data_IF_825671542013
#
_entry.id   IF_825671542013
#
_cell.length_a   1.000
_cell.length_b   1.000
_cell.length_c   1.000
_cell.angle_alpha   90.00
_cell.angle_beta   90.00
_cell.angle_gamma   90.00
#
_symmetry.space_group_name_H-M   'P 1'
#
loop_
_entity.id
_entity.type
_entity.pdbx_description
1 polymer ?
#
# COMPACT_ATOMS: atom_id res chain seq x y z
N UNK A 1 -37.73 8.57 -27.51
CA UNK A 1 -36.73 8.20 -28.42
C UNK A 1 -35.63 7.60 -28.03
N UNK A 2 -35.53 8.20 -26.54
CA UNK A 2 -33.76 7.52 -25.69
C UNK A 2 -33.97 6.28 -25.47
N UNK A 3 -34.88 5.56 -25.23
CA UNK A 3 -34.37 4.24 -24.40
C UNK A 3 -33.80 3.19 -25.55
N UNK A 4 -33.30 3.53 -27.09
CA UNK A 4 -32.57 2.44 -27.39
C UNK A 4 -30.82 3.38 -27.45
N UNK A 5 -30.74 4.29 -27.34
CA UNK A 5 -29.40 5.17 -27.15
C UNK A 5 -28.70 4.78 -25.52
N UNK A 6 -29.46 4.87 -24.08
CA UNK A 6 -29.44 4.54 -23.04
C UNK A 6 -28.83 3.37 -23.60
N UNK A 7 -29.92 2.65 -23.52
CA UNK A 7 -29.24 0.74 -23.62
C UNK A 7 -28.12 0.60 -24.53
N UNK A 8 -27.74 0.97 -25.56
CA UNK A 8 -26.13 0.76 -26.21
C UNK A 8 -24.95 1.75 -25.55
N UNK A 9 -25.26 2.47 -24.75
CA UNK A 9 -24.49 2.86 -23.59
C UNK A 9 -23.76 2.30 -22.57
N UNK A 10 -25.43 1.43 -21.82
CA UNK A 10 -25.52 0.69 -20.79
C UNK A 10 -24.36 -0.22 -21.16
N UNK A 11 -24.79 -1.38 -22.44
CA UNK A 11 -24.14 -2.23 -23.25
C UNK A 11 -22.51 -1.98 -23.17
N UNK A 12 -22.41 -1.09 -23.96
CA UNK A 12 -21.11 -0.80 -23.59
C UNK A 12 -20.06 -0.30 -22.00
N UNK A 13 -20.83 0.06 -21.57
CA UNK A 13 -20.13 -0.20 -20.28
C UNK A 13 -19.66 -1.11 -19.45
N UNK A 14 -20.82 -2.10 -19.70
CA UNK A 14 -20.68 -3.78 -19.34
C UNK A 14 -19.63 -4.45 -19.95
N UNK A 15 -19.70 -3.85 -21.55
CA UNK A 15 -18.46 -4.67 -22.35
C UNK A 15 -17.06 -4.06 -21.59
N UNK A 16 -16.71 -2.80 -21.07
CA UNK A 16 -15.90 -2.25 -21.05
C UNK A 16 -15.54 -2.43 -20.05
N UNK A 17 -16.03 -2.73 -19.06
CA UNK A 17 -15.97 -2.95 -17.36
C UNK A 17 -15.66 -4.41 -17.24
N UNK A 18 -16.03 -5.30 -18.09
CA UNK A 18 -15.55 -6.92 -18.25
C UNK A 18 -14.50 -6.79 -19.13
N UNK A 19 -14.37 -6.44 -20.13
CA UNK A 19 -13.00 -6.50 -20.40
C UNK A 19 -11.56 -5.58 -19.37
N UNK A 20 -11.48 -4.42 -18.45
CA UNK A 20 -10.88 -4.01 -17.69
C UNK A 20 -10.86 -4.98 -16.58
N UNK A 21 -11.72 -6.27 -16.08
CA UNK A 21 -12.15 -7.04 -15.38
C UNK A 21 -10.57 -7.78 -15.65
N UNK A 22 -11.11 -8.34 -17.12
CA UNK A 22 -10.31 -9.53 -17.25
C UNK A 22 -8.89 -9.12 -17.09
N UNK A 23 -8.50 -8.28 -18.08
CA UNK A 23 -7.22 -7.66 -18.17
C UNK A 23 -6.87 -7.57 -16.70
N UNK A 24 -7.75 -6.84 -15.88
CA UNK A 24 -6.73 -6.83 -14.05
C UNK A 24 -6.67 -7.84 -13.87
N UNK A 25 -7.45 -8.92 -14.05
CA UNK A 25 -7.38 -10.19 -13.22
C UNK A 25 -5.80 -10.94 -13.92
N UNK A 26 -5.51 -10.85 -15.16
CA UNK A 26 -4.98 -11.21 -16.23
C UNK A 26 -3.64 -11.17 -16.25
N UNK A 27 -3.75 -9.59 -15.72
CA UNK A 27 -2.47 -9.03 -15.05
C UNK A 27 -1.79 -9.16 -13.77
N UNK A 28 -2.78 -9.54 -12.55
CA UNK A 28 -2.80 -10.27 -11.57
C UNK A 28 -2.11 -11.82 -11.69
N UNK A 29 -2.85 -12.23 -12.71
CA UNK A 29 -2.33 -13.53 -12.79
C UNK A 29 -1.17 -14.02 -13.06
N UNK A 30 -1.24 -13.64 -14.77
CA UNK A 30 0.09 -13.92 -15.75
C UNK A 30 1.15 -12.85 -15.98
N UNK A 31 0.59 -11.46 -15.99
CA UNK A 31 1.31 -10.38 -16.06
C UNK A 31 1.57 -10.15 -17.67
N UNK A 32 2.23 -8.95 -18.26
CA UNK A 32 2.60 -8.46 -19.09
C UNK A 32 3.25 -9.23 -20.23
N UNK A 33 3.91 -9.98 -19.26
CA UNK A 33 5.42 -10.76 -19.83
C UNK A 33 4.33 -12.06 -20.76
N UNK A 34 3.59 -12.91 -19.99
CA UNK A 34 3.17 -13.92 -20.00
C UNK A 34 2.05 -13.66 -21.97
N UNK A 35 1.40 -12.20 -21.43
CA UNK A 35 0.68 -11.80 -23.20
C UNK A 35 1.48 -11.98 -24.30
N UNK A 36 2.86 -11.12 -23.98
CA UNK A 36 3.56 -10.83 -24.68
C UNK A 36 4.11 -12.38 -25.55
N UNK A 37 4.39 -13.60 -24.61
CA UNK A 37 5.18 -14.48 -24.93
C UNK A 37 3.83 -15.32 -25.68
N UNK A 38 2.51 -15.21 -25.47
CA UNK A 38 1.53 -15.84 -26.03
C UNK A 38 1.12 -15.12 -27.48
N UNK A 39 1.50 -13.90 -27.67
CA UNK A 39 1.19 -13.28 -28.78
C UNK A 39 2.60 -13.69 -29.95
N UNK A 40 3.99 -13.71 -29.13
CA UNK A 40 5.33 -14.36 -30.05
C UNK A 40 5.14 -15.70 -30.19
N UNK A 41 4.20 -16.49 -29.49
CA UNK A 41 4.00 -18.31 -29.69
C UNK A 41 2.89 -18.01 -31.14
N UNK A 42 1.67 -16.81 -30.69
CA UNK A 42 0.82 -17.14 -32.22
C UNK A 42 1.21 -16.76 -33.35
N UNK A 43 2.68 -16.23 -33.48
CA UNK A 43 2.86 -15.77 -34.52
C UNK A 43 4.63 -16.17 -35.10
N UNK A 44 4.03 -17.20 -35.61
CA UNK A 44 5.38 -18.00 -36.94
C UNK A 44 6.45 -17.30 -37.08
N UNK A 45 6.66 -15.88 -37.10
CA UNK A 45 7.51 -15.46 -37.40
C UNK A 45 8.91 -14.94 -36.61
N UNK A 46 8.75 -14.77 -35.28
CA UNK A 46 9.42 -14.62 -34.37
C UNK A 46 10.63 -15.45 -34.18
N UNK A 47 11.39 -14.72 -33.92
CA UNK A 47 13.17 -15.75 -33.58
C UNK A 47 12.91 -16.43 -31.92
N UNK A 48 13.80 -17.41 -32.32
CA UNK A 48 13.82 -18.27 -31.21
C UNK A 48 14.57 -17.84 -29.92
N UNK A 49 14.84 -16.95 -30.35
CA UNK A 49 16.11 -16.55 -29.08
C UNK A 49 15.17 -15.43 -28.07
N UNK A 50 14.13 -14.83 -29.08
CA UNK A 50 13.00 -13.58 -28.06
C UNK A 50 12.09 -14.58 -27.31
N UNK A 51 11.87 -15.92 -28.13
CA UNK A 51 11.30 -16.78 -26.89
C UNK A 51 11.65 -17.01 -25.92
N UNK A 52 12.52 -17.60 -25.96
CA UNK A 52 13.47 -18.58 -24.84
C UNK A 52 13.65 -17.07 -24.17
N UNK A 53 13.99 -15.60 -24.20
CA UNK A 53 13.74 -14.43 -23.09
C UNK A 53 12.95 -14.13 -22.74
N UNK A 54 11.69 -13.97 -23.03
CA UNK A 54 10.91 -14.06 -23.03
C UNK A 54 9.83 -15.34 -21.97
N UNK A 55 10.41 -16.33 -21.93
CA UNK A 55 10.42 -17.29 -20.58
C UNK A 55 10.51 -16.97 -19.65
N UNK A 56 12.33 -17.04 -19.70
CA UNK A 56 13.17 -16.65 -18.58
C UNK A 56 12.69 -15.68 -18.14
N UNK A 57 12.22 -14.72 -18.81
CA UNK A 57 11.67 -13.36 -17.43
C UNK A 57 10.15 -13.61 -16.84
N UNK A 58 9.48 -14.28 -17.98
CA UNK A 58 8.20 -14.56 -17.25
C UNK A 58 8.55 -15.51 -15.98
N UNK A 59 9.11 -16.54 -15.99
CA UNK A 59 9.93 -17.41 -15.33
C UNK A 59 10.27 -16.47 -13.41
N UNK A 60 10.92 -15.50 -13.91
CA UNK A 60 11.41 -14.77 -13.28
C UNK A 60 10.48 -14.14 -12.53
N UNK A 61 9.58 -13.46 -13.31
CA UNK A 61 8.71 -12.42 -12.25
C UNK A 61 7.57 -13.10 -11.43
N UNK A 62 7.21 -14.75 -12.32
CA UNK A 62 6.34 -15.59 -11.62
C UNK A 62 6.89 -16.16 -10.05
N UNK A 63 8.60 -16.24 -10.40
CA UNK A 63 9.35 -16.49 -8.47
C UNK A 63 9.14 -15.37 -7.96
N UNK A 64 9.21 -14.20 -8.37
CA UNK A 64 9.34 -12.77 -7.11
C UNK A 64 8.12 -13.07 -7.03
N UNK A 65 6.76 -12.97 -7.56
CA UNK A 65 5.20 -13.00 -6.88
C UNK A 65 5.01 -14.29 -5.77
N UNK A 66 6.00 -15.32 -6.43
CA UNK A 66 5.36 -16.61 -5.37
C UNK A 66 6.33 -15.85 -3.69
N UNK A 67 7.44 -15.52 -4.00
CA UNK A 67 8.20 -15.38 -2.79
C UNK A 67 7.89 -14.08 -2.38
N UNK A 68 7.05 -13.15 -2.87
CA UNK A 68 6.27 -12.38 -2.57
C UNK A 68 5.29 -12.35 -1.44
N UNK A 69 4.22 -13.68 -2.36
CA UNK A 69 3.45 -14.23 -1.47
C UNK A 69 3.41 -15.13 -0.41
N UNK A 70 4.73 -15.62 -0.54
CA UNK A 70 4.82 -16.73 0.78
C UNK A 70 5.59 -15.81 1.65
N UNK A 71 6.79 -14.61 1.08
CA UNK A 71 7.04 -13.52 2.51
C UNK A 71 5.89 -12.37 3.33
N UNK A 72 4.85 -12.39 2.56
CA UNK A 72 3.44 -11.72 3.05
C UNK A 72 2.82 -12.82 3.73
N UNK A 73 2.53 -14.01 3.71
CA UNK A 73 2.22 -14.67 4.51
C UNK A 73 2.90 -14.95 5.85
N UNK A 74 3.77 -15.11 5.80
CA UNK A 74 4.68 -15.57 7.08
C UNK A 74 4.68 -14.28 7.81
N UNK A 75 4.58 -13.33 6.96
CA UNK A 75 4.69 -11.89 7.85
C UNK A 75 3.37 -11.85 8.37
N UNK A 76 1.89 -12.26 7.97
CA UNK A 76 0.68 -11.86 8.44
C UNK A 76 1.03 -12.81 9.35
N UNK A 77 1.39 -14.27 10.00
CA UNK A 77 1.02 -15.19 10.54
C UNK A 77 2.01 -14.62 11.91
N UNK A 78 3.18 -14.41 11.51
CA UNK A 78 3.88 -14.10 13.00
C UNK A 78 3.55 -12.42 13.60
N UNK A 79 2.89 -12.11 12.42
CA UNK A 79 2.29 -10.67 13.18
C UNK A 79 1.06 -11.38 14.01
N UNK A 80 0.43 -12.52 13.60
CA UNK A 80 -0.91 -12.66 14.30
C UNK A 80 -0.66 -13.54 15.57
N UNK A 81 0.54 -14.01 15.69
CA UNK A 81 1.37 -14.99 16.70
C UNK A 81 1.60 -13.50 17.86
N UNK A 82 2.62 -12.56 17.14
CA UNK A 82 3.15 -11.86 18.20
C UNK A 82 1.90 -11.02 18.42
N UNK A 83 1.09 -10.97 18.35
CA UNK A 83 -0.05 -9.75 18.69
C UNK A 83 -0.63 -10.99 19.86
N UNK A 84 -1.22 -12.37 19.26
CA UNK A 84 -1.91 -13.30 19.89
C UNK A 84 -0.77 -13.38 21.62
N UNK A 85 -0.10 -13.61 21.69
CA UNK A 85 0.87 -13.74 22.72
C UNK A 85 0.98 -12.40 23.88
N UNK A 86 1.02 -10.83 22.99
CA UNK A 86 1.07 -9.44 23.21
C UNK A 86 -0.10 -9.70 24.00
N UNK A 87 -1.40 -9.88 23.75
CA UNK A 87 -2.86 -10.33 24.28
C UNK A 87 -3.07 -11.34 25.49
N UNK A 88 -2.29 -12.27 25.37
CA UNK A 88 -2.44 -13.32 26.49
C UNK A 88 -1.55 -12.93 27.57
N UNK A 89 -0.71 -12.31 27.31
CA UNK A 89 0.12 -11.60 28.43
C UNK A 89 -0.24 -10.65 29.39
N UNK A 90 -0.99 -9.67 28.33
CA UNK A 90 -1.58 -8.44 28.84
C UNK A 90 -3.02 -8.87 29.81
N UNK A 91 -3.85 -9.81 29.27
CA UNK A 91 -4.80 -10.00 30.21
C UNK A 91 -5.01 -10.42 31.40
N UNK A 92 -4.52 -10.85 32.17
CA UNK A 92 -3.84 -10.68 33.36
C UNK A 92 -4.12 -8.94 33.66
N UNK A 93 -3.12 -8.65 33.50
CA UNK A 93 -3.29 -7.08 33.96
C UNK A 93 -4.74 -6.62 33.19
N UNK A 94 -5.10 -6.45 32.74
CA UNK A 94 -6.33 -6.21 32.01
C UNK A 94 -7.44 -6.45 33.08
N UNK A 95 -7.72 -7.94 33.12
CA UNK A 95 -8.66 -8.09 34.55
C UNK A 95 -8.85 -7.27 35.88
N UNK A 96 -7.50 -7.31 36.04
CA UNK A 96 -7.51 -6.43 37.43
C UNK A 96 -7.46 -4.62 37.13
N UNK A 97 -7.32 -4.23 36.01
CA UNK A 97 -7.55 -2.76 35.81
C UNK A 97 -7.35 -2.41 34.58
N UNK A 98 -8.67 -2.62 33.82
CA UNK A 98 -9.21 -2.50 32.43
C UNK A 98 -9.11 -0.78 32.15
N UNK A 99 -9.03 0.28 32.69
CA UNK A 99 -9.36 1.52 32.39
C UNK A 99 -7.77 2.02 32.01
N UNK A 100 -6.86 1.99 33.01
CA UNK A 100 -5.48 2.06 33.08
C UNK A 100 -4.46 1.64 31.84
N UNK A 101 -4.77 0.09 31.84
CA UNK A 101 -4.40 -1.25 30.48
C UNK A 101 -5.25 0.15 29.11
N UNK A 102 -5.87 0.21 28.84
CA UNK A 102 -6.54 0.54 27.82
C UNK A 102 -5.62 2.32 27.06
N UNK A 103 -6.16 2.84 28.35
CA UNK A 103 -5.35 4.16 28.48
C UNK A 103 -3.75 3.90 28.43
N UNK A 104 -2.67 3.03 28.43
CA UNK A 104 -1.98 2.78 28.34
C UNK A 104 -1.34 2.35 26.77
N UNK A 105 -2.46 0.84 26.23
CA UNK A 105 -2.41 0.98 24.70
C UNK A 105 -2.55 2.13 24.25
N UNK A 106 -3.80 3.02 24.31
CA UNK A 106 -3.79 4.12 23.59
C UNK A 106 -2.49 5.18 23.22
N UNK A 107 -2.13 5.11 24.37
CA UNK A 107 -0.93 6.27 24.37
C UNK A 107 -0.01 5.32 23.83
N UNK A 108 0.92 4.72 24.42
CA UNK A 108 1.34 3.46 22.99
C UNK A 108 1.51 3.71 21.32
N UNK A 109 0.08 2.97 20.91
CA UNK A 109 -0.54 3.52 19.70
C UNK A 109 -0.18 4.70 18.88
N UNK A 110 -0.61 5.86 20.11
CA UNK A 110 -0.16 7.51 19.56
C UNK A 110 1.30 7.39 19.31
N UNK A 111 1.65 6.95 20.42
CA UNK A 111 3.33 6.69 20.61
C UNK A 111 3.89 6.58 18.68
N UNK A 112 3.60 5.46 18.73
CA UNK A 112 3.82 4.69 17.28
C UNK A 112 3.06 5.67 16.21
N UNK A 113 2.36 6.06 15.94
CA UNK A 113 1.62 6.82 14.52
C UNK A 113 2.45 7.96 14.81
N UNK A 114 2.45 8.69 15.64
CA UNK A 114 3.48 9.88 15.75
C UNK A 114 5.32 9.91 15.61
N UNK A 115 5.71 8.71 15.91
CA UNK A 115 7.05 8.28 15.20
C UNK A 115 7.34 8.16 13.75
N UNK A 116 6.24 7.70 13.28
CA UNK A 116 5.99 6.89 11.66
C UNK A 116 5.54 7.94 10.97
N UNK A 117 4.66 9.26 11.56
CA UNK A 117 4.44 10.05 10.94
C UNK A 117 5.16 10.90 10.33
N UNK A 118 4.90 11.34 8.75
CA UNK A 118 6.09 12.22 7.90
C UNK A 118 5.88 13.61 8.02
N UNK A 119 4.69 13.88 8.28
CA UNK A 119 4.54 15.35 8.20
C UNK A 119 3.48 15.80 9.46
N UNK A 120 3.84 16.29 10.70
CA UNK A 120 3.19 16.60 12.10
C UNK A 120 3.05 18.25 12.22
N UNK A 121 1.82 18.70 12.26
CA UNK A 121 1.55 20.39 12.07
C UNK A 121 1.14 20.24 13.56
N UNK A 122 1.50 20.82 14.31
CA UNK A 122 1.31 21.41 15.83
C UNK A 122 0.75 23.38 15.92
N UNK A 123 -0.56 23.45 15.77
CA UNK A 123 -1.21 24.60 15.92
C UNK A 123 -1.55 24.81 17.12
N UNK A 124 -0.86 25.60 17.90
CA UNK A 124 -0.88 26.40 18.93
C UNK A 124 -1.95 27.13 18.82
N UNK A 125 -3.01 27.08 19.34
CA UNK A 125 -4.40 27.77 19.29
C UNK A 125 -3.93 29.23 20.12
N UNK A 126 -4.20 30.25 19.60
CA UNK A 126 -3.78 31.88 20.01
C UNK A 126 -3.77 32.05 21.26
N UNK A 127 -3.27 33.17 22.31
CA UNK A 127 -3.26 33.00 23.40
C UNK A 127 -4.09 33.11 24.36
N UNK A 128 -5.90 32.66 24.01
CA UNK A 128 -7.06 32.40 24.53
C UNK A 128 -7.83 31.45 24.56
N UNK A 129 -7.55 30.44 23.64
CA UNK A 129 -7.89 28.65 23.68
C UNK A 129 -7.19 27.55 24.25
N UNK A 130 -7.88 27.68 25.26
CA UNK A 130 -7.77 26.21 25.52
C UNK A 130 -7.57 24.68 24.86
N UNK A 131 -6.81 24.76 24.76
CA UNK A 131 -6.52 23.28 23.67
C UNK A 131 -5.95 23.83 22.40
N UNK A 132 -4.02 22.86 22.66
CA UNK A 132 -3.72 22.88 21.31
C UNK A 132 -3.94 21.81 20.51
N UNK A 133 -4.13 21.81 19.12
CA UNK A 133 -4.47 21.04 18.36
C UNK A 133 -3.20 20.30 17.55
N UNK A 134 -3.30 19.26 17.34
CA UNK A 134 -1.93 18.57 16.43
C UNK A 134 -3.12 17.63 15.71
N UNK A 135 -2.32 17.67 14.54
CA UNK A 135 -2.80 17.63 13.13
C UNK A 135 -1.75 16.54 12.47
N UNK A 136 -2.11 14.94 12.04
CA UNK A 136 -1.25 14.46 11.71
C UNK A 136 -1.72 14.33 9.95
N UNK A 137 -0.84 14.29 9.27
CA UNK A 137 -1.10 13.58 7.71
C UNK A 137 -0.72 12.74 8.13
N UNK A 138 -1.80 11.55 7.84
CA UNK A 138 -1.19 9.82 7.46
C UNK A 138 -1.16 8.91 6.34
N UNK A 139 -1.90 10.34 5.33
CA UNK A 139 -1.46 9.96 4.03
C UNK A 139 -1.09 10.52 3.08
N UNK A 140 0.25 10.99 3.17
CA UNK A 140 1.17 11.86 2.68
C UNK A 140 1.34 11.26 1.15
N UNK A 141 1.28 11.36 0.28
CA UNK A 141 1.54 10.61 -1.45
C UNK A 141 3.20 10.73 -1.25
N UNK A 142 3.77 9.57 -1.49
CA UNK A 142 5.07 8.88 -1.37
C UNK A 142 5.67 9.92 -2.90
N UNK A 143 4.94 10.15 -3.21
CA UNK A 143 5.60 10.74 -4.37
C UNK A 143 6.03 12.34 -4.32
N UNK A 144 5.37 12.61 -3.56
CA UNK A 144 5.66 14.20 -3.08
C UNK A 144 7.15 14.12 -2.21
N UNK A 145 8.47 14.67 -2.94
CA UNK A 145 9.68 14.70 -1.99
C UNK A 145 9.66 15.37 -1.02
N UNK A 146 10.45 14.78 -0.07
CA UNK A 146 10.42 16.04 1.25
C UNK A 146 10.79 16.69 0.80
N UNK A 147 10.77 18.30 1.50
CA UNK A 147 11.17 19.36 1.08
C UNK A 147 12.57 19.41 1.99
N UNK A 148 13.33 19.69 1.65
CA UNK A 148 15.09 19.32 1.59
C UNK A 148 14.87 20.85 2.59
N UNK A 149 14.99 20.71 4.27
CA UNK A 149 15.53 21.62 5.23
C UNK A 149 16.82 22.41 4.63
N UNK A 150 16.75 23.57 3.87
CA UNK A 150 17.76 23.94 3.50
C UNK A 150 18.19 25.16 5.40
N UNK A 151 19.54 24.35 5.60
CA UNK A 151 20.30 24.37 6.41
C UNK A 151 20.83 25.73 5.74
N UNK A 152 20.22 27.19 6.24
CA UNK A 152 20.88 28.89 6.04
C UNK A 152 22.43 28.87 7.22
N UNK A 153 23.16 27.99 6.26
CA UNK A 153 24.61 27.94 6.81
C UNK A 153 24.97 29.95 6.15
N UNK A 154 24.33 30.58 6.61
CA UNK A 154 25.35 31.79 6.77
C UNK A 154 25.88 31.98 8.37
N UNK A 155 26.84 31.40 8.61
CA UNK A 155 28.45 32.67 8.32
C UNK A 155 28.66 33.13 9.26
N UNK A 156 29.69 33.27 10.12
CA UNK A 156 30.71 33.45 11.07
C UNK A 156 31.32 34.34 10.19
N UNK A 157 31.55 35.93 10.67
CA UNK A 157 32.25 36.35 10.32
C UNK A 157 32.46 37.82 9.50
N UNK A 158 32.75 39.01 10.93
CA UNK A 158 33.11 40.91 10.52
C UNK A 158 31.91 41.59 10.91
#
# INVERSE_FOLDING_TARGET
>A
FDAPAKASQDSQRDITQARTYATDTLNEAAGPDAERLHAALSDETVDEQTIKSLWQDLGGTAREKMAAAEAYQARVVETAKANADYLRRLLPEYRQRPKLVIQKIYLDAMKRIFANAEEKYVVQSAENAKGGEIRIVINRDPLLKPKKKETSSTGAGQ
#
